data_IF_151789652643
#
_entry.id   IF_151789652643
#
_cell.length_a   1.000
_cell.length_b   1.000
_cell.length_c   1.000
_cell.angle_alpha   90.00
_cell.angle_beta   90.00
_cell.angle_gamma   90.00
#
_symmetry.space_group_name_H-M   'P 1'
#
loop_
_entity.id
_entity.type
_entity.pdbx_description
1 polymer ?
#
# COMPACT_ATOMS: atom_id res chain seq x y z
N UNK A 1 9.43 25.32 0.14
CA UNK A 1 8.56 26.26 0.52
C UNK A 1 7.97 24.77 2.16
N UNK A 2 8.00 25.31 3.03
CA UNK A 2 8.22 24.77 4.28
C UNK A 2 6.82 25.00 4.16
N UNK A 3 5.36 24.18 3.91
CA UNK A 3 4.24 24.03 4.50
C UNK A 3 4.10 23.91 5.96
N UNK A 4 3.86 24.82 7.09
CA UNK A 4 3.51 24.99 7.97
C UNK A 4 2.67 23.89 8.49
N UNK A 5 2.80 22.53 9.08
CA UNK A 5 2.01 21.43 8.73
C UNK A 5 1.33 22.07 10.47
N UNK A 6 -0.14 22.18 9.84
CA UNK A 6 -1.27 22.37 11.36
C UNK A 6 -1.15 21.07 12.13
N UNK A 7 -1.40 21.64 13.31
CA UNK A 7 -1.52 21.21 14.81
C UNK A 7 -1.93 19.47 14.33
N UNK A 8 -1.00 18.47 14.15
CA UNK A 8 -1.68 17.09 13.95
C UNK A 8 -2.80 16.64 15.32
N UNK A 9 -3.95 15.74 14.38
CA UNK A 9 -5.10 15.14 15.74
C UNK A 9 -3.46 14.31 16.39
N UNK A 10 -3.54 14.41 17.06
CA UNK A 10 -3.16 13.55 18.34
C UNK A 10 -3.68 11.86 18.42
N UNK A 11 -5.35 12.27 18.03
CA UNK A 11 -6.19 10.63 18.38
C UNK A 11 -6.17 9.94 16.54
N UNK A 12 -6.17 10.50 15.81
CA UNK A 12 -6.10 10.45 14.56
C UNK A 12 -4.64 9.32 14.32
N UNK A 13 -3.74 10.36 14.65
CA UNK A 13 -2.15 9.95 14.90
C UNK A 13 -1.65 8.59 15.58
N UNK A 14 -2.05 8.29 16.62
CA UNK A 14 -2.25 7.37 17.35
C UNK A 14 -3.21 5.96 16.71
N UNK A 15 -4.19 6.33 16.39
CA UNK A 15 -5.09 5.29 15.59
C UNK A 15 -4.56 4.45 14.19
N UNK A 16 -3.68 5.95 13.34
CA UNK A 16 -3.01 5.06 12.41
C UNK A 16 -1.77 4.25 12.66
N UNK A 17 -1.13 4.74 13.97
CA UNK A 17 0.16 3.98 14.67
C UNK A 17 -0.42 2.48 14.63
N UNK A 18 -1.50 2.51 15.93
CA UNK A 18 -2.33 0.90 15.89
C UNK A 18 -2.82 -0.17 14.46
N UNK A 19 -3.49 1.04 14.01
CA UNK A 19 -3.54 -0.12 12.24
C UNK A 19 -1.75 -0.04 11.77
N UNK A 20 -1.30 -0.07 11.78
CA UNK A 20 0.25 -0.07 11.28
C UNK A 20 0.86 -1.23 12.01
N UNK A 21 0.69 -1.12 13.29
CA UNK A 21 1.00 -2.00 14.06
C UNK A 21 0.68 -3.90 13.78
N UNK A 22 -0.91 -3.60 14.05
CA UNK A 22 -1.41 -5.07 13.88
C UNK A 22 -1.07 -5.06 12.23
N UNK A 23 -1.25 -3.71 11.38
CA UNK A 23 -0.93 -5.19 9.87
C UNK A 23 0.10 -5.97 9.64
N UNK A 24 1.49 -4.99 10.42
CA UNK A 24 2.53 -5.98 10.69
C UNK A 24 3.03 -6.70 11.33
N UNK A 25 1.74 -7.44 12.24
CA UNK A 25 1.38 -8.56 12.78
C UNK A 25 1.61 -9.58 12.24
N UNK A 26 1.95 -10.87 12.57
CA UNK A 26 1.32 -12.21 12.13
C UNK A 26 0.18 -13.02 12.34
N UNK A 27 -0.69 -11.73 12.49
CA UNK A 27 -1.85 -12.62 13.34
C UNK A 27 -3.05 -11.63 14.43
N UNK A 28 -3.96 -12.11 14.58
CA UNK A 28 -4.64 -11.45 16.11
C UNK A 28 -3.85 -11.37 17.14
N UNK A 29 -4.27 -10.46 17.86
CA UNK A 29 -2.70 -9.68 18.82
C UNK A 29 -4.19 -9.45 20.15
N UNK A 30 -3.20 -9.11 21.06
CA UNK A 30 -4.03 -9.00 22.21
C UNK A 30 -3.93 -7.49 22.81
N UNK A 31 -4.79 -7.18 23.53
CA UNK A 31 -4.65 -5.50 23.65
C UNK A 31 -3.19 -5.01 24.28
N UNK A 32 -2.83 -5.62 24.92
CA UNK A 32 -1.40 -5.39 25.97
C UNK A 32 0.02 -5.44 24.57
N UNK A 33 -0.51 -6.62 24.37
CA UNK A 33 0.91 -6.34 22.75
C UNK A 33 0.66 -5.20 22.23
N UNK A 34 -0.46 -5.09 21.71
CA UNK A 34 -0.63 -3.65 21.06
C UNK A 34 -0.76 -2.43 21.17
N UNK A 35 -0.58 -1.95 22.64
CA UNK A 35 -0.42 -0.68 23.66
C UNK A 35 1.48 -1.28 24.09
N UNK A 36 1.88 -2.33 23.73
CA UNK A 36 3.16 -2.48 24.26
C UNK A 36 4.34 -1.64 22.75
N UNK A 37 3.56 -2.67 21.99
CA UNK A 37 3.58 -2.05 20.77
C UNK A 37 3.69 -0.71 20.11
N UNK A 38 2.72 -0.20 20.11
CA UNK A 38 2.42 1.78 20.15
C UNK A 38 3.30 2.52 21.44
N UNK A 39 4.02 1.58 22.53
CA UNK A 39 4.06 2.32 23.62
C UNK A 39 2.82 3.76 24.23
N UNK A 40 1.63 3.17 24.00
CA UNK A 40 0.72 3.89 24.72
C UNK A 40 0.07 2.73 25.42
N UNK A 41 -0.76 3.47 26.72
CA UNK A 41 -1.50 3.22 27.47
C UNK A 41 -2.91 2.32 27.19
N UNK A 42 -2.74 0.81 27.48
CA UNK A 42 -4.12 -0.03 26.97
C UNK A 42 -5.11 0.33 27.49
N UNK A 43 -5.70 1.27 28.12
CA UNK A 43 -6.90 2.14 27.64
C UNK A 43 -7.48 3.29 26.92
N UNK A 44 -6.30 3.61 26.52
CA UNK A 44 -6.19 4.69 25.16
C UNK A 44 -5.95 3.82 24.18
N UNK A 45 -5.99 2.70 23.85
CA UNK A 45 -5.46 1.51 22.86
C UNK A 45 -7.06 1.05 22.78
N UNK A 46 -7.68 0.27 24.07
CA UNK A 46 -8.82 -0.05 23.84
C UNK A 46 -9.96 0.88 23.48
N UNK A 47 -10.20 2.13 23.83
CA UNK A 47 -10.73 2.97 23.35
C UNK A 47 -10.58 3.36 21.76
N UNK A 48 -9.43 3.40 21.18
CA UNK A 48 -9.62 3.22 19.98
C UNK A 48 -10.02 1.68 18.92
N UNK A 49 -9.48 1.02 19.33
CA UNK A 49 -10.53 -0.42 19.05
C UNK A 49 -11.33 -0.76 19.33
N UNK A 50 -12.01 -0.20 20.05
CA UNK A 50 -13.88 -0.04 20.10
C UNK A 50 -13.93 0.72 19.00
N UNK A 51 -13.53 1.80 18.82
CA UNK A 51 -14.17 2.56 17.65
C UNK A 51 -13.71 2.05 16.76
N UNK A 52 -12.66 1.78 16.13
CA UNK A 52 -12.17 0.80 14.92
C UNK A 52 -13.46 -0.43 14.78
N UNK A 53 -13.70 -1.07 15.93
CA UNK A 53 -14.68 -2.40 16.10
C UNK A 53 -16.01 -1.76 15.46
N UNK A 54 -16.75 -0.99 16.19
CA UNK A 54 -18.03 0.03 15.80
C UNK A 54 -17.94 -0.05 14.45
N UNK A 55 -17.23 0.84 13.46
CA UNK A 55 -16.91 0.88 12.36
C UNK A 55 -16.60 0.06 11.24
N UNK A 56 -16.39 -1.18 12.15
CA UNK A 56 -16.11 -2.64 11.03
C UNK A 56 -14.40 -3.09 10.85
N UNK A 57 -13.65 -2.01 11.33
CA UNK A 57 -11.83 -2.25 10.83
C UNK A 57 -11.63 -3.03 11.66
N UNK A 58 -12.03 -3.39 12.82
CA UNK A 58 -11.27 -4.36 13.73
C UNK A 58 -12.66 -5.07 14.64
N UNK A 59 -12.12 -6.40 14.02
CA UNK A 59 -12.79 -7.14 14.71
C UNK A 59 -12.05 -7.89 16.12
N UNK A 60 -12.52 -8.46 17.27
CA UNK A 60 -12.56 -9.32 18.31
C UNK A 60 -12.69 -10.35 18.18
N UNK A 61 -12.10 -11.23 18.87
CA UNK A 61 -12.63 -12.74 18.98
C UNK A 61 -13.17 -12.94 19.99
N UNK A 62 -14.41 -13.27 20.36
CA UNK A 62 -15.25 -13.46 21.21
C UNK A 62 -14.58 -14.29 22.49
N UNK A 63 -13.97 -15.26 22.15
CA UNK A 63 -13.05 -16.73 22.78
C UNK A 63 -11.67 -16.28 23.34
N UNK A 64 -10.97 -15.76 22.64
CA UNK A 64 -9.47 -15.26 23.18
C UNK A 64 -9.38 -14.20 23.23
N UNK A 65 -10.40 -12.92 23.10
CA UNK A 65 -10.78 -11.59 23.04
C UNK A 65 -9.07 -10.88 22.34
N UNK A 66 -9.04 -11.52 21.10
CA UNK A 66 -7.76 -10.82 20.77
C UNK A 66 -8.44 -10.48 19.56
N UNK A 67 -7.57 -9.24 18.78
CA UNK A 67 -8.06 -8.29 17.94
C UNK A 67 -7.58 -8.62 16.75
N UNK A 68 -7.80 -8.30 15.77
CA UNK A 68 -7.64 -8.49 14.06
C UNK A 68 -8.21 -7.06 13.40
N UNK A 69 -7.41 -7.03 12.08
CA UNK A 69 -8.11 -5.88 11.21
C UNK A 69 -8.97 -6.83 10.53
N UNK A 70 -9.83 -6.01 10.19
CA UNK A 70 -10.81 -6.50 8.85
C UNK A 70 -10.61 -6.47 7.52
N UNK A 71 -11.09 -7.85 6.73
CA UNK A 71 -10.89 -7.18 5.29
C UNK A 71 -11.68 -5.70 5.03
N UNK A 72 -12.13 -4.72 5.71
CA UNK A 72 -12.60 -3.98 5.15
C UNK A 72 -11.53 -2.98 4.94
N UNK A 73 -10.16 -2.91 5.36
CA UNK A 73 -8.44 -2.07 4.93
C UNK A 73 -8.54 -2.73 3.24
N UNK A 74 -8.78 -4.32 3.35
CA UNK A 74 -7.99 -4.70 1.87
C UNK A 74 -8.89 -4.13 0.66
N UNK A 75 -10.46 -4.08 1.20
CA UNK A 75 -11.44 -3.56 -0.02
C UNK A 75 -11.36 -1.83 0.15
N UNK A 76 -11.02 -1.35 0.33
CA UNK A 76 -10.55 0.05 0.41
C UNK A 76 -9.24 -0.29 -0.70
N UNK A 77 -8.81 -0.43 0.14
CA UNK A 77 -7.04 -0.47 -0.67
C UNK A 77 -7.39 -1.31 -2.67
N UNK A 78 -8.56 -2.05 -2.70
CA UNK A 78 -8.67 -2.44 -4.09
C UNK A 78 -9.01 -1.24 -4.73
N UNK A 79 -10.67 -0.36 -4.06
CA UNK A 79 -11.62 0.85 -4.38
C UNK A 79 -10.21 2.23 -4.36
N UNK A 80 -9.16 2.13 -4.15
CA UNK A 80 -8.09 2.86 -3.76
C UNK A 80 -7.04 2.73 -5.26
N UNK A 81 -7.07 1.70 -5.25
CA UNK A 81 -5.97 0.72 -6.95
C UNK A 81 -6.71 1.16 -7.98
N UNK A 82 -8.21 0.63 -7.54
CA UNK A 82 -9.04 0.99 -9.01
C UNK A 82 -8.84 2.65 -9.66
N UNK A 83 -8.68 3.29 -8.62
CA UNK A 83 -8.55 4.56 -8.64
C UNK A 83 -7.42 5.27 -9.16
N UNK A 84 -6.25 4.28 -8.55
CA UNK A 84 -5.05 5.26 -9.07
C UNK A 84 -4.54 4.77 -10.59
N UNK A 85 -4.46 5.28 -11.28
CA UNK A 85 -3.23 4.82 -12.60
C UNK A 85 -1.95 4.29 -12.28
N UNK A 86 -1.93 3.21 -12.22
CA UNK A 86 -0.54 3.06 -11.76
C UNK A 86 0.88 3.62 -12.64
N UNK A 87 0.07 3.66 -14.16
CA UNK A 87 1.22 4.39 -14.92
C UNK A 87 1.36 5.66 -14.49
N UNK A 88 0.93 6.46 -14.04
CA UNK A 88 0.81 7.81 -13.49
C UNK A 88 1.84 7.79 -12.55
N UNK A 89 1.52 7.38 -11.70
CA UNK A 89 2.13 7.28 -10.47
C UNK A 89 4.21 6.72 -10.68
N UNK A 90 3.85 5.36 -11.74
CA UNK A 90 5.20 4.79 -11.69
C UNK A 90 5.94 6.16 -12.79
N UNK A 91 5.32 6.71 -13.58
CA UNK A 91 6.23 7.41 -14.53
C UNK A 91 7.65 8.23 -14.03
N UNK A 92 7.30 9.22 -13.16
CA UNK A 92 8.45 10.21 -12.43
C UNK A 92 9.31 8.91 -11.99
N UNK A 93 9.51 7.85 -11.54
CA UNK A 93 10.40 7.34 -10.86
C UNK A 93 11.07 6.76 -12.61
N UNK A 94 9.99 5.95 -13.43
CA UNK A 94 10.92 5.36 -14.59
C UNK A 94 11.38 6.29 -15.30
N UNK A 95 11.24 8.13 -15.47
CA UNK A 95 12.08 8.97 -15.67
C UNK A 95 13.00 9.31 -15.42
N UNK A 96 13.16 9.64 -13.86
CA UNK A 96 14.59 9.42 -13.42
C UNK A 96 15.65 8.20 -13.35
N UNK A 97 14.80 6.98 -13.75
CA UNK A 97 15.94 6.09 -13.94
C UNK A 97 16.39 5.73 -15.80
N UNK A 98 15.73 6.58 -16.59
CA UNK A 98 16.14 6.08 -17.96
C UNK A 98 16.73 7.59 -18.07
N UNK A 99 16.91 8.43 -17.37
CA UNK A 99 18.11 9.26 -16.88
C UNK A 99 18.89 8.97 -16.49
N UNK A 100 19.24 8.05 -15.35
CA UNK A 100 20.71 7.73 -14.79
C UNK A 100 21.31 6.48 -15.29
N UNK A 101 20.62 5.55 -16.34
CA UNK A 101 21.04 4.36 -16.86
C UNK A 101 21.20 4.85 -17.94
N UNK A 102 20.62 5.49 -18.50
CA UNK A 102 20.57 6.45 -19.98
C UNK A 102 20.01 5.49 -21.53
N UNK A 103 18.92 4.54 -20.79
CA UNK A 103 19.05 3.44 -21.47
C UNK A 103 17.29 3.56 -21.49
N UNK A 104 16.17 3.44 -22.44
CA UNK A 104 14.85 2.79 -22.51
C UNK A 104 14.12 2.24 -21.17
N UNK A 105 13.74 2.49 -20.27
CA UNK A 105 12.92 1.93 -19.28
C UNK A 105 11.39 1.59 -19.92
N UNK A 106 11.08 0.33 -19.39
CA UNK A 106 9.65 -0.30 -19.24
C UNK A 106 9.20 -0.71 -18.17
N UNK A 107 7.98 -0.26 -17.86
CA UNK A 107 7.16 -0.85 -16.95
C UNK A 107 5.78 -2.22 -17.53
N UNK A 108 6.18 -3.05 -16.89
CA UNK A 108 5.40 -3.81 -17.58
C UNK A 108 4.64 -4.61 -16.20
N UNK A 109 3.38 -5.42 -16.13
CA UNK A 109 2.47 -5.62 -15.29
C UNK A 109 2.13 -6.86 -15.82
N UNK A 110 1.69 -7.41 -14.65
CA UNK A 110 1.34 -9.26 -14.73
C UNK A 110 -0.43 -8.87 -14.67
N UNK A 111 -1.21 -9.32 -15.49
CA UNK A 111 -3.11 -9.22 -15.45
C UNK A 111 -2.84 -10.59 -16.64
N UNK A 112 -4.10 -11.61 -15.82
CA UNK A 112 -4.51 -12.65 -16.24
C UNK A 112 -3.48 -13.69 -16.59
N UNK A 113 -2.79 -14.00 -15.90
CA UNK A 113 -1.31 -14.84 -16.61
C UNK A 113 -0.61 -14.61 -17.71
N UNK A 114 -0.92 -12.94 -18.08
CA UNK A 114 0.15 -12.52 -19.02
C UNK A 114 0.57 -11.34 -18.66
N UNK A 115 1.83 -11.02 -19.54
CA UNK A 115 2.74 -10.22 -18.60
C UNK A 115 2.80 -8.60 -19.67
N UNK A 116 1.55 -7.52 -19.34
CA UNK A 116 1.88 -6.34 -20.41
C UNK A 116 2.72 -5.25 -20.07
N UNK A 117 3.40 -4.62 -21.27
CA UNK A 117 3.83 -3.62 -20.91
C UNK A 117 3.20 -2.33 -21.16
N UNK A 118 2.99 -1.77 -19.44
CA UNK A 118 1.82 -0.63 -19.07
C UNK A 118 2.21 0.79 -19.46
N UNK A 119 3.49 1.26 -19.37
CA UNK A 119 4.40 2.83 -19.77
C UNK A 119 6.00 1.88 -20.28
N UNK A 120 6.49 2.77 -21.11
CA UNK A 120 7.70 2.76 -21.62
C UNK A 120 8.36 4.16 -21.74
N UNK A 121 9.46 4.64 -21.03
CA UNK A 121 10.29 6.04 -21.00
C UNK A 121 11.28 5.81 -21.61
N UNK A 122 12.04 6.51 -22.90
CA UNK A 122 12.80 6.70 -23.39
C UNK A 122 13.92 7.10 -23.04
N UNK A 123 14.91 6.68 -23.32
CA UNK A 123 16.46 6.95 -23.06
C UNK A 123 17.06 8.11 -23.57
N UNK A 124 17.68 9.04 -23.45
CA UNK A 124 18.40 10.31 -24.12
C UNK A 124 18.83 9.52 -25.56
N UNK A 125 19.65 8.74 -25.88
CA UNK A 125 19.95 7.83 -27.23
C UNK A 125 18.97 7.13 -27.96
N UNK A 126 17.64 6.98 -27.61
CA UNK A 126 16.10 6.77 -28.16
C UNK A 126 16.22 5.63 -29.55
N UNK A 127 17.14 4.67 -29.32
CA UNK A 127 17.60 3.48 -30.48
C UNK A 127 16.59 2.27 -30.59
N UNK A 128 16.02 2.09 -28.82
CA UNK A 128 14.66 0.78 -28.42
C UNK A 128 13.38 1.98 -29.15
N UNK A 129 13.19 1.15 -30.65
CA UNK A 129 12.42 0.82 -30.78
C UNK A 129 11.75 -0.28 -30.71
N UNK A 130 11.48 0.24 -29.16
CA UNK A 130 9.84 -1.42 -28.76
C UNK A 130 8.59 -0.89 -29.24
N UNK A 131 8.55 -1.65 -30.95
CA UNK A 131 7.60 -1.61 -31.30
C UNK A 131 6.37 -1.81 -30.44
N UNK A 132 5.54 -1.03 -30.44
CA UNK A 132 3.91 -0.83 -30.08
C UNK A 132 2.93 -2.24 -30.36
N UNK A 133 3.33 -2.76 -31.16
CA UNK A 133 2.97 -4.14 -31.88
C UNK A 133 2.89 -5.35 -30.76
N UNK A 134 3.41 -5.04 -30.06
CA UNK A 134 3.95 -6.63 -29.18
C UNK A 134 3.12 -6.35 -28.22
N UNK A 135 2.05 -5.78 -27.81
CA UNK A 135 1.20 -6.23 -26.66
C UNK A 135 0.92 -7.46 -25.98
N UNK A 136 1.41 -8.25 -26.73
CA UNK A 136 1.07 -9.59 -26.32
C UNK A 136 2.23 -10.24 -25.99
N UNK A 137 1.94 -10.90 -24.69
CA UNK A 137 1.98 -11.78 -23.73
C UNK A 137 3.43 -12.92 -23.95
N UNK A 138 4.28 -12.67 -23.31
CA UNK A 138 5.20 -13.81 -22.66
C UNK A 138 4.52 -14.20 -22.19
N UNK A 139 4.14 -15.77 -22.38
CA UNK A 139 3.16 -16.74 -21.23
C UNK A 139 4.75 -17.07 -20.67
N UNK A 140 4.89 -17.06 -19.45
CA UNK A 140 5.45 -17.42 -17.66
C UNK A 140 5.04 -18.79 -18.20
N UNK A 141 6.24 -20.13 -18.71
CA UNK A 141 6.20 -21.50 -19.01
C UNK A 141 6.78 -21.24 -17.39
N UNK A 142 5.55 -22.16 -16.65
CA UNK A 142 5.81 -22.81 -15.20
C UNK A 142 6.90 -24.26 -15.66
#
# INVERSE_FOLDING_TARGET
>A
MNAKLSKVNQSIEKTIQIVEVMARGKGPMRLQDVAKKCGMPASTVMRMLNTLQVYGYVNQDPCTQHYSLSLRFARLGCLVSEQTNMRDVARPFLAELAQRCQETVCLWCEAEMEVECTDVVDGPDGILMVSQRDRKSTRLNS
#
